data_IF_558592666959
#
_entry.id   IF_558592666959
#
_cell.length_a   1.000
_cell.length_b   1.000
_cell.length_c   1.000
_cell.angle_alpha   90.00
_cell.angle_beta   90.00
_cell.angle_gamma   90.00
#
_symmetry.space_group_name_H-M   'P 1'
#
loop_
_entity.id
_entity.type
_entity.pdbx_description
1 polymer ?
#
# COMPACT_ATOMS: atom_id res chain seq x y z
N UNK A 1 25.46 14.70 -5.07
CA UNK A 1 24.20 15.21 -5.94
C UNK A 1 24.11 16.41 -6.29
N UNK A 2 24.13 16.97 -7.70
CA UNK A 2 23.82 18.67 -7.64
C UNK A 2 22.42 18.97 -6.78
N UNK A 3 22.26 20.11 -6.55
CA UNK A 3 20.95 20.26 -5.57
C UNK A 3 19.55 19.92 -6.34
N UNK A 4 19.36 20.30 -7.70
CA UNK A 4 18.32 19.96 -8.76
C UNK A 4 17.84 18.57 -8.99
N UNK A 5 18.75 17.47 -8.33
CA UNK A 5 18.63 16.22 -8.54
C UNK A 5 18.82 15.52 -7.56
N UNK A 6 18.85 15.76 -6.22
CA UNK A 6 18.85 15.61 -5.22
C UNK A 6 17.28 14.75 -4.64
N UNK A 7 15.88 15.24 -5.19
CA UNK A 7 14.29 14.25 -5.11
C UNK A 7 15.02 12.75 -6.14
N UNK A 8 14.82 13.29 -7.41
CA UNK A 8 15.53 11.92 -8.23
C UNK A 8 16.22 10.92 -7.45
N UNK A 9 17.27 11.19 -6.99
CA UNK A 9 18.09 10.82 -6.40
C UNK A 9 17.94 9.75 -5.25
N UNK A 10 17.01 10.37 -4.10
CA UNK A 10 16.96 9.63 -3.49
C UNK A 10 15.22 9.07 -3.78
N UNK A 11 14.83 9.48 -4.70
CA UNK A 11 13.53 8.39 -5.06
C UNK A 11 14.13 6.79 -5.75
N UNK A 12 15.02 7.21 -6.73
CA UNK A 12 15.76 6.02 -7.31
C UNK A 12 16.82 5.50 -6.09
N UNK A 13 17.37 5.81 -5.45
CA UNK A 13 18.20 5.18 -4.54
C UNK A 13 17.41 4.29 -3.35
N UNK A 14 16.06 4.77 -2.93
CA UNK A 14 15.08 4.09 -1.92
C UNK A 14 14.32 3.26 -2.63
N UNK A 15 14.36 3.18 -4.00
CA UNK A 15 13.56 2.19 -4.96
C UNK A 15 14.07 0.99 -5.17
N UNK A 16 15.09 1.60 -5.94
CA UNK A 16 16.57 0.38 -5.77
C UNK A 16 17.33 -0.16 -4.27
N UNK A 17 17.07 0.03 -3.71
CA UNK A 17 17.50 -0.45 -2.00
C UNK A 17 16.45 -1.08 -1.62
N UNK A 18 15.11 -0.70 -1.83
CA UNK A 18 13.52 -1.64 -1.33
C UNK A 18 13.76 -2.52 -2.88
N UNK A 19 14.04 -2.07 -3.84
CA UNK A 19 13.46 -3.82 -4.79
C UNK A 19 14.55 -4.27 -5.14
N UNK A 20 15.73 -4.18 -4.44
CA UNK A 20 16.93 -5.21 -4.59
C UNK A 20 17.44 -5.86 -3.07
N UNK A 21 17.00 -5.30 -1.89
CA UNK A 21 17.45 -5.12 -0.94
C UNK A 21 17.26 -6.52 -0.13
N UNK A 22 17.43 -6.57 1.11
CA UNK A 22 17.21 -7.44 2.28
C UNK A 22 15.62 -7.79 3.13
N UNK A 23 14.99 -6.42 1.90
CA UNK A 23 13.49 -6.76 2.79
C UNK A 23 12.42 -7.11 2.04
N UNK A 24 12.88 -7.44 0.49
CA UNK A 24 12.43 -8.45 -0.43
C UNK A 24 11.94 -9.99 -0.08
N UNK A 25 12.59 -10.78 0.86
CA UNK A 25 12.52 -11.82 1.39
C UNK A 25 11.15 -12.09 2.53
N UNK A 26 11.71 -11.16 3.42
CA UNK A 26 10.89 -10.94 4.06
C UNK A 26 8.78 -10.35 3.88
N UNK A 27 9.09 -9.57 2.94
CA UNK A 27 8.43 -9.40 2.45
C UNK A 27 6.90 -10.13 1.46
N UNK A 28 7.79 -11.01 0.70
CA UNK A 28 7.60 -12.34 0.03
C UNK A 28 6.65 -12.97 0.74
N UNK A 29 7.35 -13.29 2.07
CA UNK A 29 7.11 -14.39 3.13
C UNK A 29 5.45 -14.06 3.53
N UNK A 30 5.52 -12.16 3.83
CA UNK A 30 4.15 -11.64 4.82
C UNK A 30 2.89 -11.66 3.70
N UNK A 31 3.48 -11.50 3.03
CA UNK A 31 2.73 -11.30 1.17
C UNK A 31 1.60 -12.59 0.99
N UNK A 32 2.58 -13.62 0.63
CA UNK A 32 1.96 -14.86 0.46
C UNK A 32 1.38 -15.54 1.70
N UNK A 33 1.45 -14.94 3.02
CA UNK A 33 0.77 -15.12 3.97
C UNK A 33 -0.33 -14.81 3.93
N UNK A 34 -0.34 -13.26 3.70
CA UNK A 34 -1.92 -12.45 3.49
C UNK A 34 -2.66 -12.79 2.52
N UNK A 35 -2.13 -13.19 1.23
CA UNK A 35 -3.10 -13.81 0.33
C UNK A 35 -3.32 -14.68 0.15
N UNK A 36 -3.03 -15.58 1.26
CA UNK A 36 -3.43 -17.15 1.55
C UNK A 36 -4.56 -16.94 2.76
N UNK A 37 -4.31 -15.96 3.62
CA UNK A 37 -5.33 -16.22 4.55
C UNK A 37 -6.58 -15.59 3.74
N UNK A 38 -6.08 -14.19 2.85
CA UNK A 38 -7.49 -13.53 2.65
C UNK A 38 -8.44 -14.77 1.49
N UNK A 39 -7.39 -15.65 0.64
CA UNK A 39 -8.24 -15.97 -0.54
C UNK A 39 -9.02 -17.61 0.30
N UNK A 40 -8.63 -17.63 1.51
CA UNK A 40 -9.01 -18.94 2.52
C UNK A 40 -10.64 -18.75 3.44
N UNK A 41 -11.06 -16.97 3.24
CA UNK A 41 -12.03 -16.20 3.52
C UNK A 41 -12.42 -16.28 2.59
N UNK A 42 -12.15 -16.53 1.17
CA UNK A 42 -13.54 -16.37 0.14
C UNK A 42 -14.52 -17.56 0.20
N UNK A 43 -15.27 -17.53 0.07
CA UNK A 43 -16.42 -18.45 -0.01
C UNK A 43 -16.38 -19.53 -0.92
N UNK A 44 -15.14 -19.31 -1.90
CA UNK A 44 -15.17 -20.16 -3.36
C UNK A 44 -14.50 -21.48 -3.04
N UNK A 45 -14.00 -22.08 -1.75
CA UNK A 45 -13.55 -23.34 -1.51
C UNK A 45 -14.63 -24.57 -1.62
N UNK A 46 -15.68 -23.79 -1.10
CA UNK A 46 -16.78 -25.49 -0.76
C UNK A 46 -17.61 -25.45 -1.80
N UNK A 47 -18.39 -24.38 -2.68
CA UNK A 47 -18.81 -24.27 -3.83
C UNK A 47 -18.55 -22.71 -4.86
N UNK A 48 -19.11 -23.57 -6.38
CA UNK A 48 -19.04 -22.40 -7.28
C UNK A 48 -19.76 -21.23 -6.85
N UNK A 49 -19.29 -20.05 -6.32
CA UNK A 49 -19.80 -19.07 -6.56
C UNK A 49 -19.50 -17.74 -7.93
N UNK A 50 -20.51 -17.41 -8.44
CA UNK A 50 -20.81 -16.51 -9.55
C UNK A 50 -20.14 -15.47 -9.04
N UNK A 51 -19.00 -14.62 -9.79
CA UNK A 51 -18.36 -13.56 -9.34
C UNK A 51 -18.41 -12.65 -10.68
N UNK A 52 -19.35 -11.66 -10.42
CA UNK A 52 -20.15 -10.34 -11.29
C UNK A 52 -18.40 -10.05 -11.91
N UNK A 53 -17.59 -9.57 -10.96
CA UNK A 53 -16.13 -9.21 -12.01
C UNK A 53 -15.36 -9.70 -11.25
N UNK A 54 -14.72 -10.79 -11.62
CA UNK A 54 -13.80 -11.40 -10.70
C UNK A 54 -12.12 -10.88 -11.24
N UNK A 55 -12.00 -10.33 -11.79
CA UNK A 55 -10.57 -9.29 -12.17
C UNK A 55 -10.80 -8.24 -10.90
N UNK A 56 -11.89 -7.48 -10.87
CA UNK A 56 -11.99 -6.27 -9.37
C UNK A 56 -11.79 -7.51 -8.19
N UNK A 57 -12.58 -7.98 -8.40
CA UNK A 57 -12.50 -8.65 -6.85
C UNK A 57 -11.53 -9.24 -6.41
N UNK A 58 -10.61 -10.10 -7.76
CA UNK A 58 -9.34 -10.53 -7.60
C UNK A 58 -8.23 -9.37 -6.84
N UNK A 59 -8.44 -7.91 -7.79
CA UNK A 59 -7.30 -7.16 -7.52
C UNK A 59 -7.38 -6.93 -6.45
N UNK A 60 -8.72 -6.73 -5.78
CA UNK A 60 -8.92 -6.11 -4.60
C UNK A 60 -8.12 -7.09 -3.27
N UNK A 61 -8.38 -8.19 -3.34
CA UNK A 61 -7.33 -8.84 -2.41
C UNK A 61 -6.36 -9.09 -2.61
N UNK A 62 -5.99 -9.08 -4.18
CA UNK A 62 -4.04 -9.28 -3.98
C UNK A 62 -3.72 -7.94 -3.58
N UNK A 63 -4.33 -6.52 -3.92
CA UNK A 63 -3.36 -5.11 -3.73
C UNK A 63 -3.64 -5.07 -2.42
N UNK A 64 -4.77 -5.46 -1.59
CA UNK A 64 -5.26 -5.27 -0.35
C UNK A 64 -3.94 -6.04 0.66
N UNK A 65 -3.23 -7.69 0.27
CA UNK A 65 -2.31 -7.80 0.73
C UNK A 65 -1.05 -7.60 0.70
N UNK A 66 -0.97 -6.81 -0.85
CA UNK A 66 0.14 -6.35 -0.74
C UNK A 66 0.92 -5.15 -0.19
N UNK A 67 -0.42 -4.42 -0.27
CA UNK A 67 -0.89 -2.94 0.87
C UNK A 67 0.09 -3.31 2.62
N UNK A 68 -0.81 -4.32 3.07
CA UNK A 68 -0.72 -5.00 4.13
C UNK A 68 0.50 -5.80 4.48
N UNK A 69 1.17 -6.19 3.45
CA UNK A 69 2.75 -6.94 3.91
C UNK A 69 3.71 -5.58 3.39
N UNK A 70 3.53 -4.12 3.07
CA UNK A 70 4.36 -3.40 2.70
C UNK A 70 4.47 -2.47 4.19
N UNK A 71 3.08 -2.23 4.48
CA UNK A 71 2.71 -0.99 5.66
C UNK A 71 2.34 -1.43 6.76
N UNK A 72 2.19 -2.47 6.56
CA UNK A 72 1.44 -3.73 7.73
C UNK A 72 -0.29 -3.02 8.12
N UNK A 73 -0.67 -4.08 8.88
CA UNK A 73 -1.92 -4.29 8.93
C UNK A 73 -2.50 -3.20 9.31
N UNK A 74 -2.36 -2.07 10.07
CA UNK A 74 -2.91 -1.13 9.96
C UNK A 74 -3.78 0.16 8.89
N UNK A 75 -3.22 0.14 7.86
CA UNK A 75 -3.57 0.90 7.16
C UNK A 75 -4.43 0.75 6.01
N UNK A 76 -4.69 -0.40 6.11
CA UNK A 76 -6.17 -1.08 5.60
C UNK A 76 -7.23 -1.05 6.75
N UNK A 77 -6.89 -1.91 7.64
CA UNK A 77 -7.70 -1.78 9.07
C UNK A 77 -7.81 -0.45 9.62
N UNK A 78 -8.00 0.51 9.49
CA UNK A 78 -8.56 2.02 10.00
C UNK A 78 -8.84 2.46 8.67
N UNK A 79 -8.82 2.14 7.67
CA UNK A 79 -9.44 2.50 6.42
C UNK A 79 -9.63 1.67 5.38
N UNK A 80 -10.77 1.23 5.97
CA UNK A 80 -11.95 0.02 5.09
C UNK A 80 -11.75 0.35 3.23
N UNK A 81 -11.94 1.44 2.95
CA UNK A 81 -11.74 1.85 1.66
C UNK A 81 -10.87 2.67 1.04
N UNK A 82 -9.49 2.44 1.46
CA UNK A 82 -8.64 2.59 1.14
C UNK A 82 -8.44 2.10 -0.24
N UNK A 83 -8.46 0.46 -0.25
CA UNK A 83 -7.87 -0.41 -1.48
C UNK A 83 -8.57 0.73 -2.83
N UNK A 84 -10.21 0.32 -2.43
CA UNK A 84 -11.15 0.82 -3.77
C UNK A 84 -11.27 2.20 -4.15
N UNK A 85 -10.56 3.44 -2.76
CA UNK A 85 -9.75 4.49 -3.56
C UNK A 85 -8.97 4.43 -4.25
N UNK A 86 -7.66 3.42 -3.82
CA UNK A 86 -6.42 3.71 -4.85
C UNK A 86 -6.98 2.76 -5.89
N UNK A 87 -7.89 1.95 -5.80
CA UNK A 87 -7.91 1.46 -7.66
C UNK A 87 -8.71 2.97 -8.53
N UNK A 88 -9.64 3.72 -7.39
CA UNK A 88 -10.35 4.51 -8.13
C UNK A 88 -9.16 5.75 -8.81
N UNK A 89 -8.51 6.33 -7.99
CA UNK A 89 -7.28 7.19 -8.43
C UNK A 89 -6.48 6.01 -9.15
N UNK A 90 -6.34 4.98 -9.59
CA UNK A 90 -5.56 4.22 -10.86
C UNK A 90 -6.72 4.30 -11.99
N UNK A 91 -7.68 3.92 -11.99
CA UNK A 91 -8.95 4.19 -13.25
C UNK A 91 -8.46 5.75 -14.07
N UNK A 92 -8.50 6.45 -12.90
CA UNK A 92 -8.65 7.84 -13.10
C UNK A 92 -6.93 8.98 -13.34
N UNK A 93 -5.97 7.91 -13.28
CA UNK A 93 -4.45 8.36 -13.12
C UNK A 93 -4.22 9.52 -14.36
N UNK A 94 -4.35 8.92 -15.75
CA UNK A 94 -4.55 9.96 -16.91
C UNK A 94 -5.04 11.08 -16.52
N UNK A 95 -6.05 11.72 -15.62
CA UNK A 95 -6.48 12.72 -15.58
C UNK A 95 -5.42 14.13 -15.14
N UNK A 96 -4.73 13.19 -14.30
CA UNK A 96 -3.89 14.03 -13.20
C UNK A 96 -2.40 14.23 -14.18
N UNK A 97 -1.90 12.80 -15.29
CA UNK A 97 -1.17 13.19 -16.05
C UNK A 97 -1.44 14.45 -16.98
N UNK A 98 -2.63 14.38 -17.51
CA UNK A 98 -2.92 15.23 -18.51
C UNK A 98 -3.05 17.11 -17.61
N UNK A 99 -3.11 17.11 -16.41
CA UNK A 99 -2.59 17.47 -15.84
C UNK A 99 -4.15 18.71 -15.23
N UNK A 100 -5.44 18.09 -15.57
CA UNK A 100 -6.73 18.87 -15.47
C UNK A 100 -6.65 19.19 -14.18
N UNK A 101 -7.43 20.87 -14.32
CA UNK A 101 -8.14 21.22 -13.49
C UNK A 101 -8.89 20.70 -12.18
N UNK A 102 -8.65 20.87 -11.26
CA UNK A 102 -10.22 20.20 -10.07
C UNK A 102 -11.58 20.19 -10.59
N UNK A 103 -11.90 20.93 -11.04
CA UNK A 103 -13.42 21.22 -11.28
C UNK A 103 -14.43 20.22 -12.23
N UNK A 104 -12.92 19.92 -13.33
CA UNK A 104 -13.58 18.57 -14.66
C UNK A 104 -13.19 17.73 -13.80
N UNK A 105 -12.29 17.14 -12.86
CA UNK A 105 -11.87 15.66 -11.99
C UNK A 105 -11.81 16.25 -10.60
N UNK A 106 -13.14 16.32 -10.04
CA UNK A 106 -13.02 16.21 -8.70
C UNK A 106 -13.42 15.14 -7.63
N UNK A 107 -13.74 13.95 -8.96
CA UNK A 107 -13.68 12.42 -8.25
C UNK A 107 -12.27 12.38 -7.67
N UNK A 108 -11.40 12.94 -8.58
CA UNK A 108 -9.81 11.89 -8.59
C UNK A 108 -9.18 12.73 -7.57
N UNK A 109 -9.58 14.05 -7.42
CA UNK A 109 -8.76 14.76 -6.98
C UNK A 109 -9.57 14.99 -4.95
N UNK A 110 -10.87 14.28 -5.09
CA UNK A 110 -11.10 14.04 -3.75
C UNK A 110 -10.44 12.99 -3.28
N UNK A 111 -10.45 11.96 -3.92
CA UNK A 111 -10.20 10.68 -3.67
C UNK A 111 -8.24 10.69 -3.16
N UNK A 112 -7.66 11.41 -4.32
CA UNK A 112 -6.33 12.17 -3.80
C UNK A 112 -5.97 12.36 -2.56
N UNK A 113 -7.43 13.37 -2.14
CA UNK A 113 -6.84 14.41 -0.69
C UNK A 113 -6.78 13.41 0.31
N UNK A 114 -8.02 12.23 -0.14
CA UNK A 114 -8.47 11.44 1.22
C UNK A 114 -7.56 10.09 0.97
N UNK A 115 -7.16 9.35 0.52
CA UNK A 115 -5.58 8.66 0.48
C UNK A 115 -4.10 9.13 0.93
N UNK A 116 -4.22 10.62 0.58
CA UNK A 116 -3.14 11.75 1.11
C UNK A 116 -3.60 11.97 2.59
N UNK A 117 -4.48 12.14 3.26
CA UNK A 117 -4.84 12.42 4.54
C UNK A 117 -4.85 11.20 5.39
N UNK A 118 -5.35 9.38 4.63
CA UNK A 118 -5.38 8.94 5.02
C UNK A 118 -3.65 7.87 5.97
N UNK A 119 -2.84 8.48 4.56
CA UNK A 119 -1.18 7.87 4.27
C UNK A 119 -0.66 8.45 5.42
N UNK A 120 -0.71 10.08 5.78
CA UNK A 120 -0.64 10.97 6.95
C UNK A 120 -0.89 10.49 8.28
N UNK A 121 -2.38 10.10 8.32
CA UNK A 121 -3.12 9.47 9.46
C UNK A 121 -1.95 8.25 10.15
N UNK A 122 -2.15 7.57 9.26
CA UNK A 122 -1.33 5.70 9.35
C UNK A 122 0.43 6.28 10.12
N UNK A 123 1.06 7.35 9.05
CA UNK A 123 2.26 7.60 9.46
C UNK A 123 2.15 8.23 10.77
N UNK A 124 1.38 8.49 11.75
CA UNK A 124 1.32 9.38 12.60
C UNK A 124 1.39 8.51 13.81
N UNK A 125 0.00 7.62 13.15
CA UNK A 125 0.11 6.34 14.61
C UNK A 125 0.97 5.55 14.35
N UNK A 126 1.88 5.41 13.30
CA UNK A 126 2.75 4.09 13.81
C UNK A 126 4.09 4.53 14.43
N UNK A 127 4.01 5.47 13.61
CA UNK A 127 5.35 6.36 14.77
C UNK A 127 5.02 6.20 16.51
N UNK A 128 3.66 6.83 16.55
CA UNK A 128 3.06 6.56 18.04
C UNK A 128 2.94 5.12 18.69
N UNK A 129 2.62 4.40 18.05
CA UNK A 129 2.43 3.16 18.37
C UNK A 129 4.04 2.17 18.52
N UNK A 130 5.35 2.96 18.03
CA UNK A 130 6.68 2.17 17.57
C UNK A 130 7.47 2.15 19.17
N UNK A 131 7.80 1.23 19.00
CA UNK A 131 8.51 0.49 19.81
C UNK A 131 10.01 -0.10 19.65
N UNK A 132 11.21 0.11 19.84
CA UNK A 132 12.30 -0.96 19.64
C UNK A 132 12.30 -1.91 19.56
N UNK A 133 11.92 -2.77 20.68
CA UNK A 133 11.73 -4.03 20.95
C UNK A 133 10.88 -4.89 19.94
N UNK A 134 9.99 -4.14 19.18
CA UNK A 134 8.91 -4.86 18.46
C UNK A 134 9.63 -5.24 17.07
N UNK A 135 10.86 -4.43 17.15
CA UNK A 135 11.34 -4.60 15.48
C UNK A 135 12.22 -6.20 15.43
N UNK A 136 12.09 -6.43 14.35
CA UNK A 136 12.49 -8.23 13.95
C UNK A 136 13.86 -8.01 13.38
N UNK A 137 14.50 -9.62 12.79
CA UNK A 137 15.96 -9.51 12.99
C UNK A 137 16.16 -8.72 11.13
N UNK A 138 15.09 -8.32 10.60
CA UNK A 138 15.21 -7.66 8.93
C UNK A 138 14.72 -6.35 9.18
N UNK A 139 14.75 -5.79 10.31
CA UNK A 139 14.12 -4.72 10.61
C UNK A 139 12.48 -4.11 10.58
N UNK A 140 11.98 -5.19 10.13
CA UNK A 140 10.71 -4.91 10.14
C UNK A 140 9.73 -4.99 11.65
N UNK A 141 8.75 -4.55 11.57
CA UNK A 141 8.23 -3.90 12.61
C UNK A 141 6.31 -4.33 12.28
N UNK A 142 5.02 -4.90 13.08
CA UNK A 142 3.90 -5.04 12.81
C UNK A 142 3.09 -4.02 12.51
N UNK A 143 3.90 -2.64 12.91
CA UNK A 143 2.83 -1.07 12.71
C UNK A 143 3.72 -0.52 11.38
N UNK A 144 4.50 -0.56 11.71
CA UNK A 144 5.09 -0.12 10.06
C UNK A 144 5.03 -0.93 8.60
N UNK A 145 5.04 -2.17 9.22
CA UNK A 145 5.33 -3.31 7.62
C UNK A 145 6.43 -3.54 7.71
N UNK A 146 7.51 -2.68 6.98
CA UNK A 146 8.76 -2.89 6.93
C UNK A 146 9.72 -1.61 7.26
N UNK A 147 10.59 -2.11 7.45
CA UNK A 147 11.73 -0.90 7.76
C UNK A 147 11.90 -0.01 6.74
N UNK A 148 11.67 -0.28 5.80
CA UNK A 148 12.06 0.95 4.37
C UNK A 148 10.55 2.03 4.75
N UNK A 149 9.61 1.90 5.04
CA UNK A 149 8.65 3.21 5.27
C UNK A 149 8.65 3.33 6.41
N UNK A 150 9.53 3.42 7.35
CA UNK A 150 9.88 3.74 8.65
C UNK A 150 11.11 5.11 8.66
N UNK A 151 12.59 4.59 7.63
CA UNK A 151 13.81 5.04 7.71
C UNK A 151 13.74 6.49 6.52
N UNK A 152 12.40 6.47 5.75
CA UNK A 152 11.90 7.41 4.88
C UNK A 152 11.20 8.52 4.62
#
# INVERSE_FOLDING_TARGET
VEPRNRVEFLTMFSSSWFLKGASIPSMTVKFKYNITVRLEFLDIIYNWCYWRDFATSFYTELTTAAIDSFYGLFLVFSCLSFTENLWTLDRNIQSLLVSLPRPFTLTVYTVCDYLLTTVKYWHVWAQDAFYLEFVNQDGDNLYWGTAFFREW
#
